data_IF_988734056817
#
_entry.id   IF_988734056817
#
_cell.length_a   1.000
_cell.length_b   1.000
_cell.length_c   1.000
_cell.angle_alpha   90.00
_cell.angle_beta   90.00
_cell.angle_gamma   90.00
#
_symmetry.space_group_name_H-M   'P 1'
#
loop_
_entity.id
_entity.type
_entity.pdbx_description
1 polymer ?
#
# COMPACT_ATOMS: atom_id res chain seq x y z
N UNK A 1 59.21 -8.20 40.56
CA UNK A 1 59.09 -9.65 40.70
C UNK A 1 57.88 -10.36 39.88
N UNK A 2 57.69 -10.76 38.75
CA UNK A 2 58.05 -11.84 37.81
C UNK A 2 56.66 -12.47 38.00
N UNK A 3 56.45 -13.35 36.89
CA UNK A 3 56.68 -13.16 35.71
C UNK A 3 55.69 -13.94 34.45
N UNK A 4 54.64 -14.24 33.52
CA UNK A 4 54.54 -14.43 32.48
C UNK A 4 55.27 -16.00 32.46
N UNK A 5 54.03 -17.27 32.09
CA UNK A 5 54.16 -18.43 31.40
C UNK A 5 53.25 -18.35 30.47
N UNK A 6 53.75 -18.45 29.25
CA UNK A 6 53.28 -19.21 28.13
C UNK A 6 53.73 -20.29 27.54
N UNK A 7 52.95 -21.51 27.55
CA UNK A 7 53.79 -22.76 26.90
C UNK A 7 52.92 -22.99 25.83
N UNK A 8 53.38 -23.03 24.41
CA UNK A 8 53.67 -24.26 23.52
C UNK A 8 55.30 -24.26 23.13
N UNK A 9 55.75 -24.53 22.02
CA UNK A 9 55.39 -26.20 21.43
C UNK A 9 56.22 -27.35 21.85
N UNK A 10 55.65 -28.14 20.73
CA UNK A 10 57.21 -29.43 20.00
C UNK A 10 56.40 -30.66 19.97
N UNK A 11 56.12 -31.50 18.70
CA UNK A 11 57.10 -32.35 17.64
C UNK A 11 57.46 -33.36 17.69
N UNK A 12 57.15 -34.25 16.97
CA UNK A 12 57.78 -35.99 16.62
C UNK A 12 56.40 -36.45 15.37
N UNK A 13 56.83 -35.73 14.58
CA UNK A 13 57.17 -36.34 12.72
C UNK A 13 56.37 -37.78 13.05
N UNK A 14 55.72 -38.40 11.60
CA UNK A 14 56.11 -39.13 10.67
C UNK A 14 55.60 -40.27 10.36
N UNK A 15 54.32 -40.53 9.45
CA UNK A 15 54.68 -41.89 8.57
C UNK A 15 53.66 -41.52 7.55
N UNK A 16 54.71 -41.67 6.82
CA UNK A 16 53.69 -41.64 5.24
C UNK A 16 52.97 -42.73 4.67
N UNK A 17 51.99 -43.36 4.35
CA UNK A 17 51.64 -44.52 3.60
C UNK A 17 50.23 -44.34 2.15
N UNK A 18 50.94 -44.50 0.83
CA UNK A 18 49.80 -44.33 0.05
C UNK A 18 49.51 -45.93 -0.52
N UNK A 19 48.14 -45.82 -0.57
CA UNK A 19 47.67 -46.66 -1.35
C UNK A 19 46.20 -46.71 -2.00
N UNK A 20 46.74 -46.72 -3.20
CA UNK A 20 45.69 -46.89 -4.14
C UNK A 20 44.15 -47.64 -4.11
N UNK A 21 43.15 -47.19 -5.14
CA UNK A 21 42.03 -47.71 -4.93
C UNK A 21 42.07 -49.03 -6.15
N UNK A 22 41.35 -50.14 -5.84
CA UNK A 22 40.97 -51.35 -6.79
C UNK A 22 40.36 -51.23 -7.87
N UNK A 23 40.51 -51.24 -8.92
CA UNK A 23 40.03 -51.43 -9.78
C UNK A 23 39.21 -53.29 -10.26
N UNK A 24 37.97 -52.92 -10.54
CA UNK A 24 37.35 -53.95 -11.67
C UNK A 24 36.03 -54.76 -11.47
N UNK A 25 34.82 -53.96 -11.92
CA UNK A 25 33.84 -55.20 -12.04
C UNK A 25 32.80 -54.41 -13.13
N UNK A 26 32.58 -54.49 -14.66
CA UNK A 26 31.93 -54.82 -15.33
C UNK A 26 30.45 -55.38 -15.21
N UNK A 27 29.10 -54.44 -14.99
CA UNK A 27 28.10 -54.83 -15.20
C UNK A 27 26.89 -54.63 -15.75
N UNK A 28 27.07 -54.66 -17.49
CA UNK A 28 25.94 -54.50 -18.26
C UNK A 28 24.82 -54.45 -17.58
N UNK A 29 23.77 -53.53 -17.60
CA UNK A 29 22.38 -53.71 -17.72
C UNK A 29 22.20 -53.14 -18.60
N UNK A 30 21.28 -54.33 -19.47
CA UNK A 30 20.33 -53.55 -20.28
C UNK A 30 19.16 -53.65 -19.94
N UNK A 31 18.23 -52.08 -19.94
CA UNK A 31 17.38 -52.09 -19.69
C UNK A 31 16.36 -51.34 -21.22
N UNK A 32 14.92 -52.21 -21.93
CA UNK A 32 14.91 -51.45 -23.03
C UNK A 32 14.14 -50.50 -22.93
N UNK A 33 14.11 -49.55 -23.79
CA UNK A 33 13.94 -48.61 -24.37
C UNK A 33 11.96 -48.21 -24.07
N UNK A 34 11.18 -48.07 -23.45
CA UNK A 34 10.02 -47.34 -23.49
C UNK A 34 9.65 -46.55 -22.59
N UNK A 35 9.88 -44.93 -22.96
CA UNK A 35 10.14 -43.88 -22.51
C UNK A 35 8.86 -43.05 -23.24
N UNK A 36 7.62 -43.64 -21.97
CA UNK A 36 6.63 -43.22 -21.95
C UNK A 36 7.02 -41.40 -22.01
N UNK A 37 6.23 -41.22 -23.00
CA UNK A 37 5.98 -39.16 -22.92
C UNK A 37 5.43 -38.84 -22.43
N UNK A 38 5.84 -38.56 -20.99
CA UNK A 38 4.64 -38.05 -20.09
C UNK A 38 4.85 -36.45 -20.48
N UNK A 39 3.89 -35.46 -20.28
CA UNK A 39 4.37 -34.11 -20.42
C UNK A 39 5.18 -33.16 -19.67
N UNK A 40 6.16 -32.77 -19.99
CA UNK A 40 6.78 -32.12 -18.83
C UNK A 40 7.05 -30.38 -18.80
N UNK A 41 5.92 -30.07 -18.95
CA UNK A 41 5.69 -28.81 -19.13
C UNK A 41 6.18 -27.96 -17.81
N UNK A 42 5.57 -28.57 -16.43
CA UNK A 42 5.36 -27.42 -15.01
C UNK A 42 6.93 -27.78 -14.63
N UNK A 43 7.89 -28.93 -14.64
CA UNK A 43 9.26 -28.47 -13.97
C UNK A 43 9.91 -27.40 -15.07
N UNK A 44 9.85 -27.48 -16.36
CA UNK A 44 10.57 -26.87 -16.93
C UNK A 44 10.45 -24.96 -16.55
N UNK A 45 9.14 -24.93 -15.78
CA UNK A 45 9.23 -23.47 -15.88
C UNK A 45 9.48 -22.77 -14.63
N UNK A 46 9.40 -23.70 -13.35
CA UNK A 46 9.81 -23.86 -11.82
C UNK A 46 11.38 -23.58 -11.90
N UNK A 47 11.85 -24.45 -12.72
CA UNK A 47 13.34 -24.03 -12.96
C UNK A 47 14.37 -22.50 -13.59
N UNK A 48 13.24 -22.19 -14.59
CA UNK A 48 13.31 -21.00 -14.85
C UNK A 48 13.19 -19.80 -13.98
N UNK A 49 12.08 -19.81 -12.99
CA UNK A 49 11.82 -18.76 -11.89
C UNK A 49 13.07 -19.13 -10.87
N UNK A 50 13.72 -20.19 -10.86
CA UNK A 50 14.94 -20.20 -9.56
C UNK A 50 16.29 -19.76 -10.82
N UNK A 51 16.38 -19.92 -11.53
CA UNK A 51 17.56 -19.62 -12.94
C UNK A 51 18.03 -17.97 -13.09
N UNK A 52 16.91 -17.58 -13.53
CA UNK A 52 16.92 -16.08 -13.74
C UNK A 52 16.76 -14.98 -12.60
N UNK A 53 17.63 -13.90 -12.83
CA UNK A 53 17.39 -12.56 -11.35
C UNK A 53 16.19 -12.29 -11.61
N UNK A 54 15.69 -11.38 -10.23
CA UNK A 54 14.56 -10.98 -9.85
C UNK A 54 15.08 -9.49 -10.05
N UNK A 55 14.76 -8.66 -10.38
CA UNK A 55 14.42 -7.40 -10.40
C UNK A 55 13.43 -6.63 -9.57
N UNK A 56 13.58 -5.48 -8.30
CA UNK A 56 12.22 -4.62 -7.89
C UNK A 56 11.80 -3.95 -8.36
N UNK A 57 10.66 -4.13 -8.29
CA UNK A 57 9.61 -3.16 -9.13
C UNK A 57 8.85 -2.35 -7.65
N UNK A 58 9.12 -0.97 -7.98
CA UNK A 58 8.75 0.18 -6.76
C UNK A 58 7.07 0.13 -7.42
N UNK A 59 5.98 -0.30 -6.34
CA UNK A 59 4.73 0.14 -6.78
C UNK A 59 4.17 1.08 -5.59
N UNK A 60 3.32 2.02 -5.77
CA UNK A 60 2.96 3.25 -4.92
C UNK A 60 1.63 2.42 -4.57
N UNK A 61 1.05 2.31 -3.35
CA UNK A 61 -0.63 2.50 -2.80
C UNK A 61 -0.63 3.72 -2.50
N UNK A 62 -2.26 3.98 -2.95
CA UNK A 62 -3.26 5.07 -2.03
C UNK A 62 -3.55 5.23 -0.78
N UNK A 63 -3.62 5.97 0.07
CA UNK A 63 -4.06 6.05 1.29
C UNK A 63 -5.47 5.35 1.10
N UNK A 64 -5.10 4.95 2.15
CA UNK A 64 -6.90 3.73 2.64
C UNK A 64 -8.03 4.49 2.65
N UNK A 65 -7.81 5.83 2.49
CA UNK A 65 -9.20 6.60 3.10
C UNK A 65 -9.62 7.13 1.50
N UNK A 66 -8.92 6.49 0.49
CA UNK A 66 -8.78 7.11 -0.95
C UNK A 66 -9.12 8.52 -0.85
N UNK A 67 -8.42 9.31 0.16
CA UNK A 67 -8.13 10.52 0.20
C UNK A 67 -6.66 11.34 0.76
N UNK A 68 -6.14 11.90 0.00
CA UNK A 68 -4.95 12.74 0.04
C UNK A 68 -4.96 13.74 1.57
N UNK A 69 -4.42 13.48 2.58
CA UNK A 69 -4.45 14.10 3.66
C UNK A 69 -3.11 15.51 3.21
N UNK A 70 -3.49 16.58 3.51
CA UNK A 70 -2.43 17.61 3.17
C UNK A 70 -1.60 18.27 4.72
N UNK A 71 -2.79 18.52 5.71
CA UNK A 71 -2.30 18.90 6.98
C UNK A 71 -3.64 18.15 8.13
N UNK A 72 -2.94 17.56 8.80
CA UNK A 72 -3.60 16.79 9.82
C UNK A 72 -3.58 17.27 11.56
N UNK A 73 -3.96 16.67 12.61
CA UNK A 73 -4.36 16.96 13.58
C UNK A 73 -4.64 15.96 14.72
N UNK A 74 -4.14 15.57 15.77
CA UNK A 74 -4.30 14.54 16.88
C UNK A 74 -5.09 15.29 17.90
N UNK A 75 -6.75 14.44 17.56
CA UNK A 75 -7.16 14.61 19.27
C UNK A 75 -6.71 14.03 20.25
N UNK A 76 -6.55 15.50 21.39
CA UNK A 76 -6.02 15.22 22.81
C UNK A 76 -6.96 13.70 23.31
N UNK A 77 -5.94 12.41 23.95
CA UNK A 77 -6.76 11.39 23.93
C UNK A 77 -6.34 11.27 25.88
N UNK A 78 -7.31 10.69 26.77
CA UNK A 78 -7.10 10.82 28.00
C UNK A 78 -6.33 9.44 28.69
N UNK A 79 -6.30 8.61 27.88
CA UNK A 79 -5.66 6.93 28.38
C UNK A 79 -4.51 7.40 27.84
N UNK A 80 -3.89 6.48 28.68
CA UNK A 80 -2.43 6.37 28.72
C UNK A 80 -2.02 5.64 27.08
N UNK A 81 -2.38 4.51 26.69
CA UNK A 81 -2.57 4.04 25.74
C UNK A 81 -2.76 4.17 24.55
N UNK A 82 -3.60 5.48 24.15
CA UNK A 82 -4.05 6.11 22.99
C UNK A 82 -2.89 7.35 23.21
N UNK A 83 -2.87 8.14 23.92
CA UNK A 83 -1.66 8.95 23.92
C UNK A 83 -0.05 8.20 23.21
N UNK A 84 -0.19 7.47 23.95
CA UNK A 84 1.21 6.67 23.49
C UNK A 84 1.32 6.46 21.82
N UNK A 85 0.63 5.90 21.56
CA UNK A 85 0.06 5.44 20.00
C UNK A 85 -0.13 6.81 18.87
N UNK A 86 -0.50 7.86 19.32
CA UNK A 86 -0.83 9.48 19.01
C UNK A 86 0.70 10.13 18.59
N UNK A 87 1.13 10.40 19.80
CA UNK A 87 2.71 10.56 19.79
C UNK A 87 3.56 9.65 18.81
N UNK A 88 3.20 8.23 18.95
CA UNK A 88 4.38 7.66 18.34
C UNK A 88 3.78 8.06 16.22
N UNK A 89 2.50 7.90 16.28
CA UNK A 89 2.27 8.45 15.06
C UNK A 89 2.44 9.71 14.62
N UNK A 90 2.72 10.57 15.34
CA UNK A 90 2.77 11.84 15.25
C UNK A 90 4.46 12.44 14.71
N UNK A 91 5.03 11.25 15.60
CA UNK A 91 6.98 11.13 15.30
C UNK A 91 6.66 10.81 13.93
N UNK A 92 6.36 9.80 13.69
CA UNK A 92 6.41 9.05 11.96
C UNK A 92 5.71 9.81 11.21
N UNK A 93 4.64 10.32 10.81
CA UNK A 93 4.10 11.79 10.04
C UNK A 93 4.98 12.58 10.28
N UNK A 94 5.46 13.31 11.09
CA UNK A 94 6.64 14.27 10.74
C UNK A 94 7.50 13.89 10.02
N UNK A 95 8.83 12.43 10.62
CA UNK A 95 9.28 12.04 9.51
C UNK A 95 9.25 11.86 8.71
N UNK A 96 8.12 11.18 8.03
CA UNK A 96 7.92 11.05 6.37
C UNK A 96 7.66 12.21 5.57
N UNK A 97 7.18 13.28 6.30
CA UNK A 97 7.14 14.75 5.40
C UNK A 97 6.11 14.89 4.33
N UNK A 98 5.54 13.13 3.86
CA UNK A 98 4.09 13.38 3.78
C UNK A 98 3.01 14.59 3.77
N UNK A 99 2.85 14.90 5.16
CA UNK A 99 2.02 15.71 5.65
C UNK A 99 1.86 16.82 6.88
N UNK A 100 1.73 17.57 6.85
CA UNK A 100 1.84 18.51 7.83
C UNK A 100 1.10 18.41 8.99
N UNK A 101 1.73 18.12 9.97
CA UNK A 101 1.13 18.09 11.82
C UNK A 101 0.92 18.79 12.39
N UNK A 102 0.04 19.57 12.26
CA UNK A 102 -0.77 20.12 12.97
C UNK A 102 0.03 20.52 14.98
N UNK A 103 0.14 21.15 15.51
CA UNK A 103 1.05 20.83 16.85
C UNK A 103 -0.09 20.89 18.23
N UNK A 104 -0.24 19.43 19.05
CA UNK A 104 -0.83 19.60 19.98
C UNK A 104 -1.07 20.70 21.03
N UNK A 105 -0.20 21.16 21.45
CA UNK A 105 -0.09 22.33 22.39
C UNK A 105 -0.89 23.05 21.93
N UNK A 106 -1.29 23.46 20.77
CA UNK A 106 -2.55 24.59 20.33
C UNK A 106 -3.65 23.92 20.20
N UNK A 107 -3.74 23.00 20.36
CA UNK A 107 -4.86 22.11 20.48
C UNK A 107 -5.56 22.05 21.85
N UNK A 108 -4.72 21.52 22.56
CA UNK A 108 -5.01 21.47 23.63
C UNK A 108 -5.81 22.47 24.44
N UNK A 109 -5.34 23.78 24.32
CA UNK A 109 -5.85 24.68 25.02
C UNK A 109 -7.17 25.11 24.47
N UNK A 110 -7.89 24.51 23.40
CA UNK A 110 -9.01 25.08 22.71
C UNK A 110 -9.89 24.32 23.39
N UNK A 111 -9.24 22.32 23.59
CA UNK A 111 -9.72 21.51 23.67
C UNK A 111 -10.27 20.80 25.10
N UNK A 112 -9.36 21.41 26.04
CA UNK A 112 -9.67 22.30 28.01
C UNK A 112 -10.61 22.63 28.22
N UNK A 113 -11.52 23.51 27.13
CA UNK A 113 -12.43 24.46 27.69
C UNK A 113 -13.92 23.63 27.06
N UNK A 114 -13.76 22.76 26.41
CA UNK A 114 -14.63 21.41 25.92
C UNK A 114 -14.63 20.10 26.35
N UNK A 115 -15.60 20.11 27.23
CA UNK A 115 -15.72 18.58 27.60
C UNK A 115 -16.16 17.38 26.46
N UNK A 116 -14.89 16.96 25.69
CA UNK A 116 -14.88 16.06 24.95
C UNK A 116 -15.85 14.57 25.75
N UNK A 117 -17.04 14.40 25.48
CA UNK A 117 -17.75 13.40 25.40
C UNK A 117 -17.39 11.78 26.00
N UNK A 118 -18.08 11.55 26.97
CA UNK A 118 -17.18 10.60 27.44
C UNK A 118 -17.18 9.15 26.66
N UNK A 119 -17.37 9.52 25.32
CA UNK A 119 -17.66 8.49 24.49
C UNK A 119 -16.17 8.26 23.61
N UNK A 120 -15.30 9.33 23.56
CA UNK A 120 -14.32 9.65 22.84
C UNK A 120 -15.18 10.19 21.33
N UNK A 121 -16.30 10.66 21.01
CA UNK A 121 -16.77 10.75 20.01
C UNK A 121 -16.04 12.76 20.44
N UNK A 122 -15.72 13.54 18.84
CA UNK A 122 -15.81 14.49 19.19
C UNK A 122 -17.09 15.85 19.08
N UNK A 123 -17.65 16.53 19.45
CA UNK A 123 -19.19 17.45 18.88
C UNK A 123 -18.96 17.74 17.92
N UNK A 124 -19.79 17.87 17.18
CA UNK A 124 -19.95 18.36 15.68
C UNK A 124 -19.20 20.05 16.23
N UNK A 125 -20.18 20.77 16.96
CA UNK A 125 -19.64 22.55 17.72
C UNK A 125 -18.17 22.18 17.92
N UNK A 126 -17.78 20.78 18.91
CA UNK A 126 -16.10 21.41 18.48
C UNK A 126 -15.58 21.07 17.14
N UNK A 127 -15.76 20.11 16.42
CA UNK A 127 -15.23 20.23 15.20
C UNK A 127 -15.34 21.54 14.56
N UNK A 128 -16.19 22.14 14.60
CA UNK A 128 -16.64 23.47 13.53
C UNK A 128 -15.70 24.75 14.33
N UNK A 129 -15.38 24.48 15.62
CA UNK A 129 -14.88 25.44 16.02
C UNK A 129 -13.10 25.30 16.21
N UNK A 130 -12.89 23.60 15.89
CA UNK A 130 -11.37 23.68 15.32
C UNK A 130 -10.81 24.03 14.21
N UNK A 131 -12.23 23.88 13.37
CA UNK A 131 -12.23 23.99 11.69
C UNK A 131 -12.07 25.45 11.63
N UNK A 132 -12.72 26.15 12.55
CA UNK A 132 -12.14 27.82 12.55
C UNK A 132 -10.80 27.77 12.90
N UNK A 133 -10.12 27.25 13.88
CA UNK A 133 -8.97 27.31 14.44
C UNK A 133 -7.85 26.93 13.39
N UNK A 134 -8.05 25.71 13.17
CA UNK A 134 -7.00 24.86 12.21
C UNK A 134 -7.09 25.18 10.60
N UNK A 135 -8.10 25.36 10.46
CA UNK A 135 -8.46 25.64 8.30
C UNK A 135 -8.67 24.29 8.17
N UNK A 136 -8.44 24.15 7.09
CA UNK A 136 -9.26 22.79 5.94
C UNK A 136 -7.81 22.10 6.52
N UNK A 137 -7.82 20.65 7.94
CA UNK A 137 -7.25 20.10 8.25
C UNK A 137 -8.40 18.78 8.45
N UNK A 138 -7.28 17.75 8.82
CA UNK A 138 -8.26 16.30 9.03
C UNK A 138 -7.93 16.26 10.38
N UNK A 139 -8.91 15.75 11.27
CA UNK A 139 -8.83 15.30 12.90
C UNK A 139 -8.78 13.97 13.03
N UNK A 140 -7.60 13.51 13.43
CA UNK A 140 -7.35 12.48 14.06
C UNK A 140 -7.83 11.57 15.29
N UNK A 141 -8.76 10.97 15.13
CA UNK A 141 -9.20 10.89 16.81
C UNK A 141 -8.46 9.12 16.86
N UNK A 142 -7.91 8.94 18.12
CA UNK A 142 -7.52 7.63 18.08
C UNK A 142 -7.51 7.27 19.74
N UNK A 143 -8.25 6.19 19.61
CA UNK A 143 -8.79 5.19 20.98
C UNK A 143 -8.59 3.78 21.34
N UNK A 144 -7.65 3.65 21.89
CA UNK A 144 -7.33 2.34 22.64
C UNK A 144 -8.29 1.60 23.15
N UNK A 145 -9.02 0.65 22.92
CA UNK A 145 -10.36 0.07 23.60
C UNK A 145 -10.11 -0.98 24.27
N UNK A 146 -9.29 -2.05 24.17
CA UNK A 146 -8.50 -3.12 24.67
C UNK A 146 -7.24 -3.49 24.39
N UNK A 147 -6.23 -3.62 26.06
CA UNK A 147 -4.94 -3.71 25.76
C UNK A 147 -4.63 -4.56 27.07
N UNK A 148 -5.66 -6.08 27.17
CA UNK A 148 -5.38 -7.67 28.02
C UNK A 148 -4.35 -8.02 28.24
N UNK A 149 -3.61 -8.15 28.90
CA UNK A 149 -2.38 -9.14 28.92
C UNK A 149 -2.44 -10.01 29.08
N UNK A 150 -2.56 -11.51 28.43
CA UNK A 150 -2.36 -12.93 28.80
C UNK A 150 -1.13 -13.63 28.89
N UNK A 151 -0.69 -14.40 29.79
CA UNK A 151 0.27 -15.64 29.95
C UNK A 151 -0.41 -17.09 30.82
N UNK A 152 0.36 -17.82 29.28
CA UNK A 152 -0.18 -18.87 29.28
C UNK A 152 0.86 -20.30 29.47
N UNK A 153 1.12 -21.21 30.03
CA UNK A 153 2.31 -22.46 29.81
C UNK A 153 1.37 -23.79 28.65
N UNK A 154 2.47 -24.02 27.78
CA UNK A 154 2.26 -25.51 27.07
C UNK A 154 3.18 -26.33 27.49
N UNK A 155 2.90 -27.34 27.48
CA UNK A 155 4.06 -29.06 27.28
C UNK A 155 4.04 -29.66 25.83
N UNK A 156 4.99 -29.78 25.31
CA UNK A 156 5.08 -30.77 24.04
C UNK A 156 5.75 -32.01 24.47
N UNK A 157 5.02 -33.15 24.16
CA UNK A 157 5.82 -34.19 24.42
C UNK A 157 6.56 -34.29 22.82
N UNK A 158 8.00 -34.83 23.17
CA UNK A 158 8.72 -34.92 21.92
C UNK A 158 9.60 -36.21 21.92
N UNK A 159 9.51 -37.10 20.86
CA UNK A 159 10.04 -38.42 20.85
C UNK A 159 10.89 -38.32 19.49
N UNK A 160 12.31 -39.07 19.91
CA UNK A 160 13.07 -39.15 18.96
C UNK A 160 13.19 -40.49 18.76
N UNK A 161 13.53 -41.35 18.11
CA UNK A 161 14.35 -42.78 17.85
C UNK A 161 15.90 -42.45 16.68
N UNK A 162 16.22 -42.74 17.71
CA UNK A 162 18.10 -42.93 17.34
C UNK A 162 17.94 -43.86 16.04
N UNK A 163 18.58 -43.06 14.45
CA UNK A 163 18.69 -44.44 13.38
C UNK A 163 19.34 -45.86 13.33
N UNK A 164 20.44 -45.30 14.20
CA UNK A 164 21.63 -46.24 14.73
C UNK A 164 21.49 -47.13 16.10
N UNK A 165 21.02 -46.91 17.29
CA UNK A 165 20.55 -47.84 18.50
C UNK A 165 19.20 -48.06 18.39
N UNK A 166 18.49 -47.26 17.59
CA UNK A 166 16.86 -47.64 17.54
C UNK A 166 16.68 -47.67 19.31
N UNK A 167 17.09 -46.97 19.58
CA UNK A 167 16.63 -46.38 21.40
C UNK A 167 15.55 -45.04 21.36
N UNK A 168 14.78 -45.02 21.55
CA UNK A 168 13.81 -43.95 21.75
C UNK A 168 14.05 -43.09 23.06
N UNK A 169 14.14 -41.46 23.05
CA UNK A 169 14.52 -40.44 24.08
C UNK A 169 12.69 -39.87 23.76
N UNK A 170 12.18 -39.60 25.17
CA UNK A 170 11.20 -38.73 25.20
C UNK A 170 12.07 -37.57 25.80
N UNK A 171 11.52 -36.33 25.45
CA UNK A 171 11.50 -34.85 25.90
C UNK A 171 10.56 -34.23 25.93
N UNK A 172 10.28 -33.54 27.10
CA UNK A 172 9.34 -32.45 27.30
C UNK A 172 9.57 -31.12 27.02
N UNK A 173 9.01 -30.73 26.12
CA UNK A 173 9.51 -29.01 26.08
C UNK A 173 8.07 -28.36 26.22
N UNK A 174 8.74 -27.28 27.60
CA UNK A 174 7.78 -26.75 28.08
C UNK A 174 7.94 -25.14 27.44
N UNK A 175 6.80 -24.64 27.58
CA UNK A 175 6.58 -23.29 26.48
C UNK A 175 5.80 -22.40 27.63
N UNK A 176 6.48 -21.19 27.44
CA UNK A 176 5.99 -19.67 28.28
C UNK A 176 5.23 -18.48 27.41
N UNK A 177 4.20 -19.15 27.67
CA UNK A 177 3.64 -17.75 26.22
C UNK A 177 2.78 -16.60 26.85
N UNK A 178 3.36 -15.68 26.17
CA UNK A 178 3.02 -14.22 26.38
C UNK A 178 2.37 -13.70 25.19
N UNK A 179 0.64 -13.20 25.64
CA UNK A 179 -0.21 -12.78 24.47
C UNK A 179 -1.07 -11.63 24.80
N UNK A 180 -1.37 -10.91 23.85
CA UNK A 180 -2.04 -9.53 24.10
C UNK A 180 -3.30 -9.38 23.74
N UNK A 181 -4.12 -8.86 23.77
CA UNK A 181 -5.73 -8.24 23.06
C UNK A 181 -5.60 -7.36 22.93
N UNK A 182 -5.49 -6.72 21.79
CA UNK A 182 -5.64 -5.57 21.65
C UNK A 182 -6.44 -5.05 20.79
N UNK A 183 -6.91 -3.48 20.91
CA UNK A 183 -8.03 -3.25 20.11
C UNK A 183 -8.19 -1.66 20.05
N UNK A 184 -7.95 -0.82 18.84
CA UNK A 184 -7.93 0.62 19.13
C UNK A 184 -9.10 1.34 17.94
N UNK A 185 -9.56 2.03 18.13
CA UNK A 185 -10.42 2.38 17.10
C UNK A 185 -10.00 4.27 16.51
N UNK A 186 -9.82 4.16 15.25
CA UNK A 186 -9.05 5.46 14.44
C UNK A 186 -10.33 6.29 13.75
N UNK A 187 -10.60 7.18 13.70
CA UNK A 187 -11.49 8.55 13.34
C UNK A 187 -11.00 9.54 12.54
N UNK A 188 -11.32 9.58 11.48
CA UNK A 188 -10.90 10.70 10.60
C UNK A 188 -12.04 11.45 10.50
N UNK A 189 -11.55 12.94 10.49
CA UNK A 189 -12.56 13.82 10.00
C UNK A 189 -12.42 15.36 9.74
N UNK A 190 -12.76 15.38 8.65
CA UNK A 190 -12.93 16.46 8.19
C UNK A 190 -13.29 17.56 9.02
N UNK A 191 -12.35 18.41 9.48
CA UNK A 191 -12.59 19.76 10.23
C UNK A 191 -13.54 20.72 9.75
N UNK A 192 -13.07 20.91 7.80
CA UNK A 192 -14.12 21.95 7.34
C UNK A 192 -15.71 21.75 6.98
N UNK A 193 -15.64 20.03 6.98
CA UNK A 193 -17.39 19.71 6.43
C UNK A 193 -17.82 19.24 7.69
N UNK A 194 -17.00 19.04 8.78
CA UNK A 194 -17.80 18.03 10.18
C UNK A 194 -17.75 16.94 9.76
N UNK A 195 -17.49 16.13 8.37
CA UNK A 195 -17.91 15.10 7.87
C UNK A 195 -17.27 14.23 8.46
N UNK A 196 -17.30 12.61 8.70
CA UNK A 196 -16.21 11.68 9.28
C UNK A 196 -16.00 11.03 7.80
N UNK A 197 -14.98 11.00 7.21
CA UNK A 197 -14.14 10.10 6.25
C UNK A 197 -14.47 8.90 6.58
N UNK A 198 -13.94 8.08 7.35
CA UNK A 198 -13.72 6.87 7.97
C UNK A 198 -13.21 6.32 9.24
N UNK A 199 -13.86 5.69 9.98
CA UNK A 199 -14.26 4.81 11.11
C UNK A 199 -13.44 3.55 11.20
N UNK A 200 -12.20 3.01 11.05
CA UNK A 200 -11.82 1.52 11.55
C UNK A 200 -11.14 1.17 12.68
N UNK A 201 -11.67 -0.15 13.15
CA UNK A 201 -11.39 -0.91 13.61
C UNK A 201 -9.86 -1.56 13.90
N UNK A 202 -9.03 -1.41 14.23
CA UNK A 202 -7.84 -1.73 14.41
C UNK A 202 -7.75 -2.86 15.84
N UNK A 203 -7.47 -4.53 15.18
CA UNK A 203 -8.05 -5.29 16.05
C UNK A 203 -6.32 -6.01 15.75
N UNK A 204 -5.98 -6.48 16.77
CA UNK A 204 -4.55 -7.51 17.08
C UNK A 204 -4.07 -7.96 18.29
N UNK A 205 -3.81 -9.52 18.00
CA UNK A 205 -3.49 -10.76 19.33
C UNK A 205 -1.99 -10.95 18.92
N UNK A 206 -1.33 -10.42 19.03
CA UNK A 206 0.52 -10.71 18.96
C UNK A 206 0.60 -11.60 20.48
N UNK A 207 1.19 -12.95 19.88
CA UNK A 207 2.09 -13.71 21.39
C UNK A 207 3.58 -13.83 20.90
N UNK A 208 3.47 -13.82 21.92
CA UNK A 208 5.77 -14.62 22.05
C UNK A 208 6.06 -15.45 22.85
N UNK A 209 7.10 -16.50 22.67
CA UNK A 209 7.26 -17.42 23.66
C UNK A 209 8.34 -17.97 23.72
N UNK A 210 8.80 -18.39 25.09
CA UNK A 210 10.23 -19.15 25.33
C UNK A 210 9.94 -20.53 25.26
N UNK A 211 10.89 -21.50 25.16
CA UNK A 211 11.05 -22.44 24.86
C UNK A 211 12.10 -23.42 26.09
N UNK A 212 11.97 -24.44 26.73
CA UNK A 212 13.24 -25.29 27.63
C UNK A 212 12.80 -26.38 27.43
N UNK A 213 13.82 -27.34 27.43
CA UNK A 213 13.53 -28.42 28.04
C UNK A 213 13.69 -29.14 29.99
N UNK A 214 14.40 -28.05 30.38
CA UNK A 214 14.86 -28.49 32.23
C UNK A 214 13.88 -27.67 32.75
N UNK A 215 12.64 -26.78 32.48
CA UNK A 215 11.56 -26.44 33.13
C UNK A 215 10.60 -25.57 32.39
N UNK A 216 9.81 -24.86 33.02
CA UNK A 216 9.31 -23.90 32.56
C UNK A 216 10.22 -22.76 32.44
N UNK A 217 10.51 -21.91 30.85
CA UNK A 217 11.30 -20.83 31.08
C UNK A 217 10.26 -19.62 31.51
N UNK A 218 11.13 -18.26 31.74
CA UNK A 218 10.75 -17.41 31.91
C UNK A 218 9.73 -16.92 31.13
N UNK A 219 8.69 -16.23 31.35
CA UNK A 219 7.22 -15.37 30.40
C UNK A 219 8.22 -14.49 29.51
N UNK A 220 8.29 -14.06 28.18
CA UNK A 220 8.42 -12.93 27.46
C UNK A 220 8.17 -12.22 27.71
N UNK A 221 8.26 -10.53 27.63
CA UNK A 221 8.16 -9.55 28.45
C UNK A 221 7.13 -8.54 28.09
N UNK A 222 6.27 -8.30 28.72
CA UNK A 222 5.17 -7.30 28.04
C UNK A 222 5.74 -6.50 27.25
N UNK A 223 6.18 -6.03 27.60
CA UNK A 223 6.63 -4.87 26.84
C UNK A 223 7.17 -5.25 25.35
N UNK A 224 7.38 -6.37 24.88
CA UNK A 224 7.48 -6.62 23.64
C UNK A 224 6.74 -6.98 22.58
N UNK A 225 5.65 -7.51 23.72
CA UNK A 225 4.21 -8.22 22.73
C UNK A 225 3.48 -6.59 22.84
N UNK A 226 3.65 -5.81 23.26
CA UNK A 226 3.17 -4.81 23.39
C UNK A 226 3.27 -3.69 22.10
N UNK A 227 4.69 -3.95 22.28
CA UNK A 227 5.09 -2.93 21.20
C UNK A 227 5.29 -3.80 19.77
N UNK A 228 5.05 -5.24 19.87
CA UNK A 228 4.66 -5.65 18.51
C UNK A 228 2.63 -5.01 17.86
N UNK A 229 1.55 -5.00 19.35
CA UNK A 229 0.72 -4.74 18.66
C UNK A 229 0.48 -3.01 18.50
N UNK A 230 1.56 -2.29 19.11
CA UNK A 230 1.62 -0.79 18.51
C UNK A 230 1.89 -0.84 17.42
N UNK A 231 3.42 -1.13 16.91
CA UNK A 231 3.79 -1.25 15.39
C UNK A 231 2.97 -1.83 14.68
N UNK A 232 1.83 -2.69 14.65
CA UNK A 232 1.21 -3.17 13.88
C UNK A 232 0.15 -2.16 13.44
N UNK A 233 -0.42 -1.64 15.22
CA UNK A 233 -1.21 -0.59 14.62
C UNK A 233 -0.73 0.70 13.77
N UNK A 234 0.20 0.84 14.14
CA UNK A 234 0.98 2.39 13.49
C UNK A 234 0.80 2.09 11.90
N UNK A 235 1.60 0.72 11.69
CA UNK A 235 1.17 0.54 10.64
C UNK A 235 0.22 0.92 9.40
N UNK A 236 -0.86 0.29 10.10
CA UNK A 236 -2.32 0.23 9.77
C UNK A 236 -3.10 1.93 9.54
N UNK A 237 -2.48 2.77 10.57
CA UNK A 237 -2.81 3.83 10.25
C UNK A 237 -2.15 4.85 9.67
N UNK A 238 -0.95 4.24 9.77
CA UNK A 238 -0.16 5.48 8.74
C UNK A 238 -0.73 4.89 7.10
N UNK A 239 -0.74 3.93 6.49
CA UNK A 239 -1.30 2.96 5.59
C UNK A 239 -2.55 3.52 5.32
N UNK A 240 -3.33 4.32 6.44
CA UNK A 240 -4.98 4.60 6.45
C UNK A 240 -4.78 6.32 5.69
N UNK A 241 -3.87 7.05 6.35
CA UNK A 241 -3.73 8.53 6.45
C UNK A 241 -2.27 8.67 4.99
N UNK A 242 -2.03 7.68 4.33
CA UNK A 242 -0.62 8.12 3.83
C UNK A 242 -0.58 7.11 2.19
N UNK A 243 0.13 7.57 1.32
CA UNK A 243 0.54 6.64 0.33
C UNK A 243 1.85 5.99 0.99
N UNK A 244 1.82 4.90 0.37
CA UNK A 244 3.22 3.76 0.50
C UNK A 244 3.70 2.99 -0.43
N UNK A 245 4.56 2.85 0.11
CA UNK A 245 5.60 1.89 -1.27
C UNK A 245 5.50 0.51 -1.25
N UNK A 246 5.65 -0.46 -1.85
CA UNK A 246 5.70 -1.94 -2.04
C UNK A 246 7.17 -2.04 -2.78
N UNK A 247 8.27 -2.95 -2.67
CA UNK A 247 8.87 -3.45 -3.72
C UNK A 247 7.92 -4.85 -3.84
N UNK A 248 8.08 -4.79 -5.25
CA UNK A 248 7.96 -6.16 -5.78
C UNK A 248 8.52 -6.65 -6.32
N UNK A 249 9.30 -8.22 -6.49
CA UNK A 249 10.10 -9.01 -7.28
C UNK A 249 10.07 -9.52 -8.46
N UNK A 250 10.08 -8.78 -9.30
CA UNK A 250 9.67 -10.08 -10.84
C UNK A 250 10.83 -10.60 -11.52
N UNK A 251 11.11 -11.86 -12.23
CA UNK A 251 12.01 -12.38 -13.03
C UNK A 251 12.31 -11.24 -13.75
N UNK A 252 13.77 -11.51 -14.06
CA UNK A 252 14.10 -10.39 -15.46
C UNK A 252 14.69 -11.77 -16.38
N UNK A 253 14.60 -11.77 -17.14
CA UNK A 253 15.57 -12.49 -18.35
C UNK A 253 16.90 -12.19 -18.63
N UNK A 254 18.06 -12.95 -18.61
CA UNK A 254 18.96 -11.91 -18.43
C UNK A 254 19.87 -13.50 -19.75
N UNK A 255 19.27 -13.91 -20.50
CA UNK A 255 20.11 -14.31 -21.76
C UNK A 255 21.03 -13.41 -22.44
N UNK A 256 21.93 -13.75 -22.49
CA UNK A 256 23.15 -13.32 -23.34
C UNK A 256 22.95 -12.82 -24.57
N UNK A 257 21.52 -14.06 -25.61
CA UNK A 257 20.96 -13.62 -26.70
C UNK A 257 20.33 -12.37 -26.57
N UNK A 258 20.60 -11.33 -27.71
CA UNK A 258 20.04 -10.45 -27.94
C UNK A 258 20.37 -9.32 -26.90
N UNK A 259 21.15 -9.59 -26.15
CA UNK A 259 21.59 -8.62 -25.07
C UNK A 259 21.08 -8.23 -23.54
N UNK A 260 19.89 -9.36 -23.33
CA UNK A 260 19.82 -8.91 -22.36
C UNK A 260 20.56 -9.01 -20.80
N UNK A 261 21.63 -9.66 -21.13
CA UNK A 261 22.17 -9.56 -19.76
C UNK A 261 22.56 -8.51 -19.38
N UNK A 262 23.16 -7.48 -20.87
CA UNK A 262 23.50 -6.24 -20.78
C UNK A 262 22.70 -4.98 -20.02
N UNK A 263 21.28 -5.24 -20.53
CA UNK A 263 20.27 -4.80 -20.17
C UNK A 263 20.13 -5.07 -18.29
N UNK A 264 19.79 -5.70 -17.99
CA UNK A 264 20.37 -6.47 -16.98
C UNK A 264 21.33 -5.86 -15.41
N UNK A 265 22.41 -6.03 -16.70
CA UNK A 265 23.57 -4.90 -15.92
C UNK A 265 23.24 -3.58 -15.44
N UNK A 266 22.96 -3.13 -16.72
CA UNK A 266 22.48 -1.68 -16.45
C UNK A 266 21.14 -1.31 -15.21
N UNK A 267 20.04 -2.18 -15.17
CA UNK A 267 19.26 -2.41 -14.49
C UNK A 267 20.07 -2.36 -12.80
N UNK A 268 20.69 -2.96 -12.75
CA UNK A 268 21.43 -3.10 -11.37
C UNK A 268 22.85 -2.08 -11.43
N UNK A 269 22.57 -1.39 -12.02
CA UNK A 269 23.68 -0.09 -12.19
C UNK A 269 22.74 0.81 -12.00
N UNK A 270 21.26 0.55 -11.63
CA UNK A 270 19.76 2.06 -11.67
C UNK A 270 19.92 2.64 -13.16
N UNK A 271 20.42 2.20 -14.05
CA UNK A 271 20.24 3.03 -15.31
C UNK A 271 19.21 2.48 -15.74
N UNK A 272 18.19 2.74 -15.73
CA UNK A 272 16.71 2.52 -16.48
C UNK A 272 16.77 2.69 -17.80
N UNK A 273 17.18 4.02 -18.18
CA UNK A 273 16.93 4.14 -19.54
C UNK A 273 17.74 3.43 -20.49
N UNK A 274 19.34 3.53 -20.08
CA UNK A 274 19.95 2.42 -20.77
C UNK A 274 20.03 1.10 -20.87
N UNK A 275 19.01 0.70 -20.04
CA UNK A 275 18.62 -0.62 -19.84
C UNK A 275 17.22 -0.74 -20.97
N UNK A 276 16.49 -0.06 -20.81
CA UNK A 276 15.70 0.46 -21.91
C UNK A 276 15.60 0.01 -23.35
N UNK A 277 16.68 1.18 -23.57
CA UNK A 277 17.42 1.20 -24.79
C UNK A 277 17.75 0.12 -25.10
N UNK A 278 18.57 -0.99 -24.39
CA UNK A 278 19.34 -2.03 -24.83
C UNK A 278 18.00 -2.83 -25.28
N UNK A 279 17.39 -3.08 -24.51
CA UNK A 279 16.36 -4.37 -24.32
C UNK A 279 15.83 -3.69 -25.46
N UNK A 280 14.94 -2.23 -25.90
CA UNK A 280 14.62 -2.24 -27.21
C UNK A 280 15.26 -2.92 -28.78
N UNK A 281 16.31 -2.54 -28.44
CA UNK A 281 17.44 -2.78 -29.57
C UNK A 281 17.29 -4.41 -30.01
N UNK A 282 17.63 -5.15 -28.37
CA UNK A 282 17.64 -6.57 -28.43
C UNK A 282 16.62 -7.13 -28.87
N UNK A 283 14.89 -6.54 -28.73
CA UNK A 283 13.81 -6.60 -29.37
C UNK A 283 13.67 -6.61 -30.87
N UNK A 284 14.19 -5.55 -31.26
CA UNK A 284 14.05 -5.50 -32.65
C UNK A 284 15.16 -6.72 -33.41
N UNK A 285 16.24 -6.68 -32.72
CA UNK A 285 17.31 -8.03 -33.53
C UNK A 285 16.30 -9.20 -33.48
N UNK A 286 15.99 -9.64 -32.36
CA UNK A 286 14.92 -10.53 -32.09
C UNK A 286 13.71 -10.94 -33.35
N UNK A 287 13.10 -9.74 -33.65
CA UNK A 287 12.08 -9.85 -34.65
C UNK A 287 12.80 -10.15 -36.18
N UNK A 288 14.12 -9.65 -35.92
CA UNK A 288 14.76 -10.17 -37.16
C UNK A 288 15.23 -10.96 -37.72
N UNK A 289 15.47 -11.35 -36.42
CA UNK A 289 16.06 -13.12 -36.32
C UNK A 289 14.66 -14.65 -37.37
N UNK A 290 13.86 -14.24 -37.58
CA UNK A 290 12.62 -14.53 -38.37
C UNK A 290 12.64 -16.20 -37.65
N UNK A 291 12.39 -15.60 -36.50
CA UNK A 291 11.99 -17.19 -35.30
C UNK A 291 13.05 -18.31 -35.74
N UNK A 292 14.44 -17.89 -35.82
CA UNK A 292 15.17 -19.31 -35.94
C UNK A 292 15.57 -19.17 -34.16
N UNK A 293 15.18 -18.52 -33.37
CA UNK A 293 15.51 -18.96 -31.78
C UNK A 293 14.02 -18.06 -31.20
N UNK A 294 12.83 -18.98 -31.49
CA UNK A 294 11.61 -18.62 -30.94
C UNK A 294 11.53 -18.65 -29.66
N UNK A 295 11.99 -18.89 -28.60
CA UNK A 295 11.74 -19.12 -27.13
C UNK A 295 12.16 -17.57 -27.02
N UNK A 296 13.09 -17.03 -27.33
CA UNK A 296 13.79 -15.57 -26.80
C UNK A 296 12.99 -14.04 -27.32
N UNK A 297 11.95 -14.37 -28.68
CA UNK A 297 11.41 -13.10 -29.11
C UNK A 297 10.43 -12.95 -27.83
N UNK A 298 9.73 -13.17 -27.18
CA UNK A 298 8.88 -13.60 -26.32
C UNK A 298 9.34 -13.04 -25.20
N UNK A 299 10.40 -13.59 -24.28
CA UNK A 299 11.43 -13.42 -23.23
C UNK A 299 11.71 -11.31 -23.47
N UNK A 300 12.06 -11.36 -24.66
CA UNK A 300 12.33 -9.95 -25.10
C UNK A 300 11.22 -9.24 -25.23
N UNK A 301 10.49 -9.45 -25.51
CA UNK A 301 9.00 -8.42 -24.90
C UNK A 301 9.10 -8.38 -23.83
N UNK A 302 8.99 -9.60 -23.16
CA UNK A 302 8.31 -9.46 -21.74
C UNK A 302 9.67 -8.52 -20.81
N UNK A 303 10.62 -8.73 -21.08
CA UNK A 303 11.71 -7.30 -20.33
C UNK A 303 11.85 -6.03 -20.81
N UNK A 304 11.11 -5.95 -22.28
CA UNK A 304 10.70 -4.60 -22.38
C UNK A 304 9.35 -4.05 -21.39
N UNK A 305 8.74 -4.86 -21.41
CA UNK A 305 7.68 -4.66 -20.45
C UNK A 305 7.89 -4.65 -18.73
N UNK A 306 8.68 -5.28 -18.40
CA UNK A 306 9.25 -5.18 -17.22
C UNK A 306 10.30 -3.58 -17.01
N UNK A 307 10.91 -3.75 -18.07
CA UNK A 307 11.60 -2.25 -17.95
C UNK A 307 11.36 -0.64 -17.53
N UNK A 308 9.90 -0.97 -18.54
CA UNK A 308 9.13 0.27 -18.59
C UNK A 308 8.15 0.01 -17.17
N UNK A 309 7.60 -1.14 -16.93
CA UNK A 309 7.54 -1.30 -15.48
C UNK A 309 7.94 -0.89 -14.00
N UNK A 310 9.39 -1.09 -14.08
CA UNK A 310 10.30 -0.03 -13.16
C UNK A 310 9.99 1.44 -13.25
N UNK A 311 10.01 1.64 -14.66
CA UNK A 311 9.70 3.53 -14.81
C UNK A 311 8.94 4.12 -14.18
N UNK A 312 7.86 2.89 -13.99
CA UNK A 312 6.14 3.63 -13.16
C UNK A 312 5.11 3.63 -14.56
N UNK A 313 5.54 3.33 -15.89
CA UNK A 313 4.80 3.37 -17.52
C UNK A 313 3.95 1.88 -17.55
N UNK A 314 3.03 2.12 -16.88
CA UNK A 314 2.50 0.62 -17.00
C UNK A 314 1.77 0.86 -18.14
N UNK A 315 0.70 1.72 -18.36
CA UNK A 315 0.07 1.75 -19.80
C UNK A 315 1.48 1.55 -20.90
N UNK A 316 2.46 1.50 -20.90
CA UNK A 316 3.60 1.39 -21.86
C UNK A 316 3.88 0.33 -21.78
N UNK A 317 3.85 -0.48 -20.47
CA UNK A 317 4.42 -1.99 -19.96
C UNK A 317 3.24 -2.94 -20.61
N UNK A 318 1.79 -2.96 -20.59
CA UNK A 318 1.37 -4.04 -20.46
C UNK A 318 1.02 -4.35 -21.92
N UNK A 319 1.14 -3.49 -23.07
CA UNK A 319 1.08 -4.07 -24.47
C UNK A 319 2.25 -5.12 -24.67
N UNK A 320 3.46 -4.45 -24.05
CA UNK A 320 4.60 -6.13 -24.34
C UNK A 320 4.48 -7.47 -23.35
N UNK A 321 3.68 -6.96 -22.19
CA UNK A 321 3.56 -7.86 -21.20
C UNK A 321 2.59 -8.77 -21.86
N UNK A 322 1.45 -8.49 -23.08
CA UNK A 322 0.31 -8.71 -23.19
C UNK A 322 0.79 -9.61 -24.47
N UNK A 323 1.84 -9.01 -25.44
CA UNK A 323 2.76 -9.54 -26.58
C UNK A 323 3.23 -11.00 -26.39
N UNK A 324 4.01 -10.80 -25.41
CA UNK A 324 4.94 -12.04 -24.20
C UNK A 324 3.59 -13.01 -24.19
N UNK A 325 2.92 -12.76 -23.16
CA UNK A 325 2.09 -14.34 -22.68
C UNK A 325 0.92 -14.58 -23.83
N UNK A 326 0.37 -13.66 -24.98
CA UNK A 326 -0.11 -14.20 -26.42
C UNK A 326 0.76 -15.69 -27.09
N UNK A 327 1.86 -15.09 -27.01
CA UNK A 327 2.94 -15.95 -27.60
C UNK A 327 3.37 -17.38 -26.69
N UNK A 328 3.20 -17.25 -25.46
CA UNK A 328 3.38 -18.16 -24.73
C UNK A 328 2.26 -18.68 -22.96
N UNK A 329 1.14 -18.71 -23.76
CA UNK A 329 -0.11 -18.47 -22.84
C UNK A 329 0.19 -19.05 -21.44
N UNK A 330 1.09 -20.23 -21.57
CA UNK A 330 1.27 -21.27 -20.39
C UNK A 330 2.29 -20.69 -19.19
N UNK A 331 3.24 -19.57 -19.55
CA UNK A 331 4.48 -18.93 -19.02
C UNK A 331 3.59 -18.41 -17.28
N UNK A 332 4.22 -18.66 -16.45
CA UNK A 332 3.47 -18.21 -15.24
C UNK A 332 4.50 -16.99 -14.85
N UNK A 333 5.64 -16.39 -15.88
CA UNK A 333 6.43 -15.43 -15.35
C UNK A 333 5.52 -14.19 -16.09
N UNK A 334 5.29 -14.46 -17.41
CA UNK A 334 4.31 -13.95 -17.80
C UNK A 334 3.39 -13.46 -17.21
N UNK A 335 2.40 -14.46 -16.84
CA UNK A 335 1.04 -14.19 -15.95
C UNK A 335 1.22 -13.62 -14.57
N UNK A 336 2.21 -13.82 -14.29
CA UNK A 336 2.64 -12.91 -12.67
C UNK A 336 3.13 -11.23 -13.24
N UNK A 337 3.82 -11.42 -13.93
CA UNK A 337 4.00 -10.21 -14.40
C UNK A 337 2.82 -9.38 -14.72
N UNK A 338 2.14 -9.59 -15.82
CA UNK A 338 1.13 -8.93 -16.20
C UNK A 338 -0.09 -8.57 -15.43
N UNK A 339 -0.27 -9.56 -14.52
CA UNK A 339 -1.47 -9.69 -12.94
C UNK A 339 -0.38 -8.23 -12.18
N UNK A 340 0.55 -8.06 -11.95
CA UNK A 340 1.09 -7.11 -11.06
C UNK A 340 1.47 -5.41 -12.05
N UNK A 341 1.71 -5.83 -13.26
CA UNK A 341 1.19 -4.60 -14.00
C UNK A 341 0.12 -4.07 -14.08
N UNK A 342 -0.97 -4.86 -14.11
CA UNK A 342 -2.95 -4.34 -14.25
C UNK A 342 -2.97 -3.56 -12.35
N UNK A 343 -2.32 -4.24 -11.38
CA UNK A 343 -2.57 -4.04 -10.01
C UNK A 343 -2.12 -2.82 -10.06
N UNK A 344 -0.65 -2.71 -10.75
CA UNK A 344 -0.31 -1.49 -10.52
C UNK A 344 -0.85 -0.32 -11.18
N UNK A 345 -1.42 -0.67 -12.25
CA UNK A 345 -2.21 0.34 -13.05
C UNK A 345 -3.30 0.90 -12.36
N UNK A 346 -3.95 -0.24 -11.36
CA UNK A 346 -5.33 -0.04 -10.90
C UNK A 346 -5.28 1.02 -9.79
N UNK A 347 -4.21 0.83 -9.04
CA UNK A 347 -3.29 1.42 -7.85
C UNK A 347 -2.84 3.08 -8.25
N UNK A 348 -2.41 3.02 -9.14
CA UNK A 348 -2.47 4.58 -9.93
C UNK A 348 -3.78 5.32 -10.62
N UNK A 349 -4.52 4.44 -11.11
CA UNK A 349 -6.03 5.46 -10.85
C UNK A 349 -6.52 5.44 -9.81
N UNK A 350 -6.24 4.88 -8.64
CA UNK A 350 -7.24 4.80 -7.23
C UNK A 350 -6.06 6.29 -6.93
N UNK A 351 -4.69 6.34 -6.93
CA UNK A 351 -4.24 7.43 -6.41
C UNK A 351 -4.29 8.77 -6.71
N UNK A 352 -4.97 8.67 -8.11
CA UNK A 352 -5.43 10.28 -8.58
C UNK A 352 -6.78 10.56 -8.36
N UNK A 353 -7.53 9.36 -8.35
CA UNK A 353 -8.56 9.58 -7.49
C UNK A 353 -8.97 9.89 -5.84
N UNK A 354 -7.76 9.83 -5.35
CA UNK A 354 -7.60 10.15 -4.18
C UNK A 354 -7.16 11.59 -4.25
N UNK A 355 -6.07 12.00 -4.86
CA UNK A 355 -5.92 13.37 -5.36
C UNK A 355 -7.34 14.08 -5.70
N UNK A 356 -7.89 13.92 -6.87
CA UNK A 356 -8.96 14.31 -7.22
C UNK A 356 -10.14 14.64 -5.73
N UNK A 357 -10.13 13.86 -5.31
CA UNK A 357 -11.38 13.66 -3.94
C UNK A 357 -10.99 14.84 -3.13
N UNK A 358 -9.56 15.46 -2.71
CA UNK A 358 -8.63 16.06 -2.09
C UNK A 358 -8.91 17.39 -2.54
N UNK A 359 -8.94 18.02 -4.12
CA UNK A 359 -9.26 19.33 -3.77
C UNK A 359 -10.23 20.07 -3.47
N UNK A 360 -10.04 21.03 -2.68
CA UNK A 360 -11.84 21.43 -2.01
C UNK A 360 -12.56 21.56 -3.11
N UNK A 361 -13.75 21.69 -3.29
CA UNK A 361 -14.42 21.71 -4.04
C UNK A 361 -14.62 23.23 -4.49
N UNK A 362 -13.69 24.50 -3.66
CA UNK A 362 -13.63 25.86 -4.01
C UNK A 362 -12.95 25.95 -5.19
N UNK A 363 -12.54 24.98 -5.67
CA UNK A 363 -11.93 25.57 -7.29
C UNK A 363 -13.59 25.33 -8.72
N UNK A 364 -14.58 24.79 -8.32
CA UNK A 364 -15.78 24.37 -8.71
C UNK A 364 -16.34 25.81 -9.10
N UNK A 365 -16.08 26.67 -7.96
CA UNK A 365 -16.46 27.50 -8.07
C UNK A 365 -15.74 28.81 -8.48
N UNK A 366 -14.54 28.80 -9.71
CA UNK A 366 -14.46 29.46 -10.78
C UNK A 366 -15.25 29.93 -12.09
N UNK A 367 -16.44 28.98 -12.03
CA UNK A 367 -17.74 29.18 -12.85
C UNK A 367 -17.85 31.11 -12.49
N UNK A 368 -17.93 31.80 -13.50
CA UNK A 368 -18.38 32.97 -13.34
C UNK A 368 -19.84 33.15 -12.94
N UNK A 369 -19.65 34.27 -11.39
CA UNK A 369 -21.57 34.12 -10.51
C UNK A 369 -22.85 33.80 -11.41
N UNK A 370 -23.53 33.53 -11.49
CA UNK A 370 -24.54 33.20 -12.31
C UNK A 370 -24.95 34.97 -12.18
N UNK A 371 -25.30 35.71 -13.25
CA UNK A 371 -26.03 36.99 -13.33
C UNK A 371 -26.73 37.13 -11.99
N UNK A 372 -26.59 38.19 -11.67
CA UNK A 372 -28.28 38.06 -10.04
C UNK A 372 -29.13 38.45 -10.82
N UNK A 373 -30.59 37.02 -10.96
CA UNK A 373 -31.71 37.04 -11.37
C UNK A 373 -32.06 37.93 -11.02
N UNK A 374 -32.54 39.14 -11.73
CA UNK A 374 -33.54 40.16 -11.79
C UNK A 374 -35.00 40.32 -10.65
N UNK A 375 -34.84 40.53 -9.66
CA UNK A 375 -36.08 40.60 -9.15
C UNK A 375 -36.55 41.36 -10.36
N UNK A 376 -37.94 41.17 -10.80
CA UNK A 376 -38.98 42.02 -11.57
C UNK A 376 -39.03 43.35 -10.90
N UNK A 377 -38.76 44.46 -11.53
CA UNK A 377 -38.64 45.36 -11.04
C UNK A 377 -39.86 45.91 -11.83
N UNK A 378 -41.02 46.95 -10.84
CA UNK A 378 -42.36 46.70 -11.41
C UNK A 378 -42.33 47.72 -12.10
N UNK A 379 -42.76 47.35 -13.65
CA UNK A 379 -42.71 48.70 -14.48
C UNK A 379 -43.49 50.04 -14.41
N UNK A 380 -42.02 50.40 -15.30
CA UNK A 380 -42.66 51.94 -14.82
C UNK A 380 -44.50 52.43 -15.05
N UNK A 381 -44.95 53.19 -14.48
CA UNK A 381 -46.50 53.65 -14.94
C UNK A 381 -46.51 53.60 -16.60
N UNK A 382 -45.73 54.36 -17.47
CA UNK A 382 -45.93 54.70 -18.74
C UNK A 382 -45.62 53.18 -19.56
N UNK A 383 -45.02 52.52 -18.88
CA UNK A 383 -44.51 51.39 -19.93
C UNK A 383 -45.82 49.98 -19.66
N UNK A 384 -46.60 50.19 -18.30
CA UNK A 384 -47.94 49.85 -18.11
C UNK A 384 -48.64 50.42 -18.78
N UNK A 385 -48.84 51.41 -19.43
CA UNK A 385 -50.04 52.04 -20.01
C UNK A 385 -50.46 51.71 -21.18
N UNK A 386 -48.95 51.62 -21.90
CA UNK A 386 -48.51 51.06 -23.87
C UNK A 386 -48.71 49.37 -23.73
N UNK A 387 -48.63 48.80 -22.44
CA UNK A 387 -48.77 47.31 -22.48
C UNK A 387 -50.58 47.24 -22.46
N UNK A 388 -51.77 48.07 -21.52
CA UNK A 388 -52.46 47.84 -21.38
C UNK A 388 -53.50 48.59 -22.74
N UNK A 389 -52.63 49.59 -23.64
CA UNK A 389 -53.06 49.86 -25.25
C UNK A 389 -53.14 48.33 -26.00
N UNK A 390 -52.16 48.06 -25.95
CA UNK A 390 -52.06 46.70 -26.89
C UNK A 390 -52.83 45.38 -26.11
N UNK A 391 -53.19 45.71 -25.28
CA UNK A 391 -53.95 44.77 -24.98
C UNK A 391 -55.31 44.61 -25.28
N UNK A 392 -56.13 45.64 -24.62
CA UNK A 392 -56.98 46.23 -25.49
C UNK A 392 -57.23 46.73 -27.26
N UNK A 393 -56.28 46.84 -27.95
CA UNK A 393 -55.94 46.92 -29.07
C UNK A 393 -56.00 45.00 -29.87
N UNK A 394 -56.05 44.58 -29.09
CA UNK A 394 -56.00 42.89 -29.61
C UNK A 394 -57.09 42.22 -29.36
N UNK A 395 -57.83 43.23 -28.57
CA UNK A 395 -59.51 42.86 -27.85
C UNK A 395 -59.32 41.99 -26.88
N UNK A 396 -58.47 41.53 -26.18
CA UNK A 396 -58.08 40.85 -24.86
C UNK A 396 -58.75 41.65 -23.68
N UNK A 397 -59.13 43.21 -24.07
CA UNK A 397 -59.15 44.00 -22.52
C UNK A 397 -60.50 44.22 -22.99
N UNK A 398 -61.54 44.47 -22.28
CA UNK A 398 -62.82 45.26 -22.79
C UNK A 398 -62.94 46.53 -22.30
N UNK A 399 -63.41 47.44 -23.09
CA UNK A 399 -63.59 49.07 -23.24
C UNK A 399 -63.77 49.55 -21.53
N UNK A 400 -64.22 48.98 -20.95
CA UNK A 400 -64.94 49.50 -19.76
C UNK A 400 -63.70 49.15 -18.64
N UNK A 401 -62.92 47.98 -18.73
CA UNK A 401 -61.91 47.46 -17.81
C UNK A 401 -60.03 48.30 -18.50
N UNK A 402 -60.51 48.39 -19.50
CA UNK A 402 -59.07 49.52 -20.31
C UNK A 402 -59.61 50.98 -19.45
N UNK A 403 -60.42 51.26 -19.84
CA UNK A 403 -60.55 52.89 -19.08
C UNK A 403 -60.15 52.85 -17.85
N UNK A 404 -60.83 51.96 -16.70
CA UNK A 404 -60.54 52.05 -15.14
C UNK A 404 -59.24 51.30 -15.10
N UNK A 405 -58.32 50.72 -15.47
CA UNK A 405 -57.26 50.64 -15.16
C UNK A 405 -56.11 51.45 -15.81
N UNK A 406 -56.55 52.28 -16.98
CA UNK A 406 -56.12 53.55 -17.25
C UNK A 406 -55.98 54.89 -16.67
N UNK A 407 -57.16 54.74 -16.10
CA UNK A 407 -57.07 55.83 -15.10
C UNK A 407 -56.30 55.64 -13.32
N UNK A 408 -56.26 53.97 -13.17
CA UNK A 408 -55.53 53.71 -11.65
C UNK A 408 -54.01 53.73 -12.38
N UNK A 409 -53.71 53.46 -13.95
CA UNK A 409 -52.32 53.76 -13.85
C UNK A 409 -51.44 55.32 -14.42
N UNK A 410 -52.93 56.24 -14.29
CA UNK A 410 -52.53 57.60 -14.71
C UNK A 410 -52.54 58.59 -13.50
N UNK A 411 -53.05 57.97 -11.84
CA UNK A 411 -52.81 58.34 -11.39
C UNK A 411 -51.47 58.26 -10.14
N UNK A 412 -50.82 57.04 -10.93
CA UNK A 412 -49.27 56.52 -10.43
C UNK A 412 -48.64 57.32 -11.12
N UNK A 413 -49.01 58.11 -11.79
CA UNK A 413 -47.79 59.51 -12.94
C UNK A 413 -48.51 60.69 -12.38
#
# INVERSE_FOLDING_TARGET
MARLVEVRPQDATAARASLDPPSGAAMRLLIPATLALLPIPVQAQFWSELANPKVDVVVVHPPGLGLKVERLAFAPSRDLHSRELADALTAELVQSGQVEVVDRAHLDAVLKEQELGASGYVEPATIARLGKLLGPSVLVIVNVNRSDLSRNQSIKEERSTDSKTKKETVRFKRTSITSLDFSATVQVVDLSTGRVFGAQRLEDAPSLSNTSYEGYPAYPRDSDVRRMAFETAKAKVLRMLLSWSEVRKLTFFDDEVFGMEKAHERLKARDIRGALDLALEGLDRSRLDKGQKPKYYPRAQYNVGIIRFIQGQYEDALPHLRAALDMQPDASIFQTALRECQDALRLQEALRRAESRSEPASRIESAPPPKPEATPAKASPEARLQRLQELHKKGLLDKKDYEAKKAEILKEL
#
